data_IF_074272077956
#
_entry.id   IF_074272077956
#
_cell.length_a   1.000
_cell.length_b   1.000
_cell.length_c   1.000
_cell.angle_alpha   90.00
_cell.angle_beta   90.00
_cell.angle_gamma   90.00
#
_symmetry.space_group_name_H-M   'P 1'
#
loop_
_entity.id
_entity.type
_entity.pdbx_description
1 polymer ?
#
# COMPACT_ATOMS: atom_id res chain seq x y z
N UNK A 1 -34.38 -5.99 5.90
CA UNK A 1 -33.36 -5.94 7.85
C UNK A 1 -33.90 -6.53 8.64
N UNK A 2 -33.25 -7.37 9.67
CA UNK A 2 -33.87 -7.63 10.72
C UNK A 2 -33.90 -6.33 11.58
N UNK A 3 -35.02 -6.66 12.27
CA UNK A 3 -35.58 -5.43 13.44
C UNK A 3 -34.36 -4.61 14.45
N UNK A 4 -33.31 -6.15 14.65
CA UNK A 4 -32.03 -5.33 15.47
C UNK A 4 -31.30 -4.48 14.77
N UNK A 5 -31.17 -4.79 13.64
CA UNK A 5 -30.11 -4.25 12.82
C UNK A 5 -30.73 -2.58 12.87
N UNK A 6 -32.19 -1.98 12.58
CA UNK A 6 -32.90 -1.05 12.32
C UNK A 6 -33.00 -0.62 13.61
N UNK A 7 -32.83 -0.93 14.89
CA UNK A 7 -32.47 -0.51 16.27
C UNK A 7 -31.48 -0.15 16.04
N UNK A 8 -29.73 -0.79 16.07
CA UNK A 8 -29.19 -0.09 16.03
C UNK A 8 -28.88 0.84 15.53
N UNK A 9 -28.96 1.08 14.32
CA UNK A 9 -28.85 2.53 13.09
C UNK A 9 -29.18 3.18 13.70
N UNK A 10 -30.66 3.03 13.94
CA UNK A 10 -31.85 4.29 14.73
C UNK A 10 -31.07 4.79 16.25
N UNK A 11 -30.73 3.68 16.87
CA UNK A 11 -29.62 4.45 17.80
C UNK A 11 -28.62 5.54 17.60
N UNK A 12 -27.70 4.84 16.59
CA UNK A 12 -26.62 5.73 16.48
C UNK A 12 -26.67 7.24 16.04
N UNK A 13 -28.07 7.04 14.73
CA UNK A 13 -28.64 8.42 14.28
C UNK A 13 -29.01 9.37 15.46
N UNK A 14 -29.52 8.69 16.45
CA UNK A 14 -30.53 9.57 17.67
C UNK A 14 -29.60 9.92 18.44
N UNK A 15 -28.01 9.27 18.53
CA UNK A 15 -26.97 10.44 19.70
C UNK A 15 -26.69 11.23 18.22
N UNK A 16 -26.28 11.50 17.07
CA UNK A 16 -25.84 12.31 16.78
C UNK A 16 -26.73 13.35 16.16
N UNK A 17 -27.59 13.03 16.46
CA UNK A 17 -29.06 14.60 15.53
C UNK A 17 -29.06 15.04 17.52
N UNK A 18 -28.86 14.20 18.15
CA UNK A 18 -28.87 14.73 19.72
C UNK A 18 -27.85 15.93 20.12
N UNK A 19 -26.54 15.89 19.26
CA UNK A 19 -25.63 16.79 19.24
C UNK A 19 -25.65 18.53 18.49
N UNK A 20 -26.71 18.56 17.70
CA UNK A 20 -26.95 19.14 16.85
C UNK A 20 -27.55 20.39 17.47
N UNK A 21 -27.13 21.82 16.75
CA UNK A 21 -27.95 22.99 17.54
C UNK A 21 -29.48 22.70 16.54
N UNK A 22 -30.63 23.32 17.09
CA UNK A 22 -31.60 23.26 15.99
C UNK A 22 -31.58 24.28 15.18
N UNK A 23 -31.53 24.20 14.01
CA UNK A 23 -31.37 24.24 12.94
C UNK A 23 -32.36 24.06 12.33
N UNK A 24 -33.64 25.02 12.28
CA UNK A 24 -34.67 24.57 11.35
C UNK A 24 -35.89 24.11 11.90
N UNK A 25 -36.58 24.74 12.73
CA UNK A 25 -38.01 24.91 12.72
C UNK A 25 -38.98 23.76 13.35
N UNK A 26 -38.39 22.44 13.51
CA UNK A 26 -39.02 21.50 14.10
C UNK A 26 -38.19 20.98 15.29
N UNK A 27 -39.14 20.33 15.74
CA UNK A 27 -38.22 20.07 17.24
C UNK A 27 -37.57 18.72 16.98
N UNK A 28 -36.68 18.07 18.23
CA UNK A 28 -36.05 16.94 18.04
C UNK A 28 -36.75 15.55 17.53
N UNK A 29 -37.83 15.77 18.72
CA UNK A 29 -39.20 14.81 18.94
C UNK A 29 -39.90 14.62 17.48
N UNK A 30 -40.10 15.47 16.76
CA UNK A 30 -40.89 15.75 15.98
C UNK A 30 -39.96 15.22 14.41
N UNK A 31 -38.72 15.66 14.29
CA UNK A 31 -38.08 15.25 13.20
C UNK A 31 -37.62 13.58 13.70
N UNK A 32 -37.93 12.83 14.82
CA UNK A 32 -37.72 11.26 15.18
C UNK A 32 -39.08 10.63 14.28
N UNK A 33 -40.17 10.95 15.13
CA UNK A 33 -41.78 10.35 14.47
C UNK A 33 -41.73 10.55 12.86
N UNK A 34 -40.93 11.88 12.51
CA UNK A 34 -41.20 12.00 11.08
C UNK A 34 -40.45 10.57 10.34
N UNK A 35 -39.26 10.12 10.71
CA UNK A 35 -38.20 10.01 10.13
C UNK A 35 -38.50 8.28 10.23
N UNK A 36 -39.31 7.67 11.66
CA UNK A 36 -39.54 6.55 11.96
C UNK A 36 -41.32 6.27 10.22
N UNK A 37 -42.20 7.40 10.33
CA UNK A 37 -43.02 7.10 8.99
C UNK A 37 -42.57 6.92 8.05
N UNK A 38 -41.51 7.23 7.37
CA UNK A 38 -41.41 7.78 5.98
C UNK A 38 -40.31 6.24 5.71
N UNK A 39 -39.58 5.77 6.98
CA UNK A 39 -38.91 4.51 6.75
C UNK A 39 -40.02 3.63 6.98
N UNK A 40 -41.23 3.22 7.60
CA UNK A 40 -42.48 2.67 7.64
C UNK A 40 -42.90 2.46 6.35
N UNK A 41 -43.32 3.82 5.67
CA UNK A 41 -43.72 3.95 4.11
C UNK A 41 -42.57 3.72 3.03
N UNK A 42 -41.38 3.65 3.31
CA UNK A 42 -40.66 2.51 2.41
C UNK A 42 -40.00 3.56 2.00
N UNK A 43 -39.83 4.92 2.03
CA UNK A 43 -38.28 5.48 1.50
C UNK A 43 -37.41 5.61 1.61
N UNK A 44 -36.48 6.18 0.54
CA UNK A 44 -35.42 6.14 0.72
C UNK A 44 -34.40 6.95 1.21
N UNK A 45 -33.28 6.72 1.68
CA UNK A 45 -32.35 7.60 2.74
C UNK A 45 -32.23 9.39 2.42
N UNK A 46 -32.24 9.33 1.09
CA UNK A 46 -32.03 10.43 0.17
C UNK A 46 -33.52 11.78 0.35
N UNK A 47 -34.04 11.09 0.16
CA UNK A 47 -35.52 11.61 0.62
C UNK A 47 -36.25 11.83 2.17
N UNK A 48 -35.54 11.01 2.59
CA UNK A 48 -35.58 11.08 4.51
C UNK A 48 -34.98 12.28 4.71
N UNK A 49 -33.70 12.26 4.58
CA UNK A 49 -32.50 13.53 4.66
C UNK A 49 -33.12 14.62 4.64
N UNK A 50 -33.34 14.85 3.08
CA UNK A 50 -34.25 16.11 2.44
C UNK A 50 -35.25 16.77 3.87
N UNK A 51 -36.08 15.52 3.86
CA UNK A 51 -36.96 16.17 4.58
C UNK A 51 -37.07 16.36 6.08
N UNK A 52 -35.97 16.00 6.77
CA UNK A 52 -35.26 16.06 7.93
C UNK A 52 -34.39 18.06 8.08
N UNK A 53 -34.22 18.08 7.15
CA UNK A 53 -32.90 18.89 6.91
C UNK A 53 -31.63 18.84 7.69
N UNK A 54 -31.27 17.25 6.88
CA UNK A 54 -30.42 16.19 7.30
C UNK A 54 -29.61 16.15 5.75
N UNK A 55 -28.73 17.02 5.11
CA UNK A 55 -27.67 17.08 4.33
C UNK A 55 -27.03 15.84 4.52
N UNK A 56 -27.47 14.81 4.60
CA UNK A 56 -26.46 13.61 4.85
C UNK A 56 -24.91 13.47 5.14
N UNK A 57 -24.46 13.04 6.93
CA UNK A 57 -23.44 13.17 7.46
C UNK A 57 -22.76 11.50 6.55
N UNK A 58 -22.50 10.99 5.92
CA UNK A 58 -21.09 10.70 5.55
C UNK A 58 -20.64 11.72 4.76
N UNK A 59 -20.44 13.20 5.71
CA UNK A 59 -18.93 13.03 6.76
C UNK A 59 -18.25 12.01 6.42
N UNK A 60 -17.35 12.00 5.50
CA UNK A 60 -16.56 12.99 5.34
C UNK A 60 -15.67 13.28 6.14
N UNK A 61 -15.99 12.72 7.72
CA UNK A 61 -14.50 13.18 9.04
C UNK A 61 -14.67 12.53 9.65
N UNK A 62 -14.66 11.03 10.11
CA UNK A 62 -14.78 10.10 11.35
C UNK A 62 -13.45 9.00 11.18
N UNK A 63 -12.61 9.05 10.18
CA UNK A 63 -11.60 8.99 10.22
C UNK A 63 -10.27 10.24 9.90
N UNK A 64 -10.18 11.07 10.81
CA UNK A 64 -9.24 11.57 10.85
C UNK A 64 -8.04 10.94 10.39
N UNK A 65 -7.20 11.10 9.09
CA UNK A 65 -5.70 10.54 8.89
C UNK A 65 -4.99 12.05 8.86
N UNK A 66 -4.32 11.89 9.91
CA UNK A 66 -3.00 13.09 10.06
C UNK A 66 -1.95 12.68 8.55
N UNK A 67 -1.93 13.98 7.40
CA UNK A 67 -1.04 14.29 6.85
C UNK A 67 -0.07 14.45 7.64
N UNK A 68 1.41 14.53 6.50
CA UNK A 68 1.50 15.16 5.40
C UNK A 68 2.45 14.50 4.45
N UNK A 69 2.39 15.49 3.46
CA UNK A 69 3.47 15.71 2.21
C UNK A 69 4.54 15.60 1.39
N UNK A 70 4.33 16.02 0.53
CA UNK A 70 5.48 15.44 -0.60
C UNK A 70 6.93 16.05 -0.86
N UNK A 71 6.66 15.90 -2.02
CA UNK A 71 7.18 14.75 -3.44
C UNK A 71 8.57 14.93 -4.24
N UNK A 72 8.75 14.28 -5.24
CA UNK A 72 9.11 14.33 -7.02
C UNK A 72 10.69 13.96 -7.16
N UNK A 73 10.44 12.32 -8.25
CA UNK A 73 11.71 12.58 -9.00
C UNK A 73 12.87 12.19 -8.39
N UNK A 74 13.33 10.60 -8.75
CA UNK A 74 14.05 9.60 -8.35
C UNK A 74 13.76 8.91 -7.08
N UNK A 75 14.39 7.39 -7.17
CA UNK A 75 13.87 6.14 -6.53
C UNK A 75 12.84 6.70 -5.42
N UNK A 76 11.29 5.89 -5.76
CA UNK A 76 10.35 6.19 -4.98
C UNK A 76 10.58 5.87 -3.72
N UNK A 77 10.44 6.62 -2.93
CA UNK A 77 10.46 6.81 -1.38
C UNK A 77 9.27 5.38 -0.94
N UNK A 78 9.80 4.48 -0.34
CA UNK A 78 8.48 3.67 0.04
C UNK A 78 7.66 4.44 0.81
N UNK A 79 6.18 4.17 1.09
CA UNK A 79 5.49 4.63 1.86
C UNK A 79 5.82 5.06 3.44
N UNK A 80 6.57 3.96 3.90
CA UNK A 80 7.07 4.61 5.58
C UNK A 80 8.95 4.67 5.92
N UNK A 81 9.40 4.90 4.39
CA UNK A 81 10.53 5.89 4.77
C UNK A 81 10.86 6.71 5.12
N UNK A 82 11.61 7.67 5.73
CA UNK A 82 11.90 9.10 6.03
C UNK A 82 13.12 9.62 4.95
N UNK A 83 13.90 8.44 4.51
CA UNK A 83 14.88 8.97 3.63
C UNK A 83 15.51 7.28 2.70
N UNK A 84 15.94 7.82 1.45
CA UNK A 84 16.31 6.68 0.69
C UNK A 84 17.64 6.91 1.01
N UNK A 85 18.20 5.67 1.12
CA UNK A 85 20.22 5.34 1.08
C UNK A 85 20.39 4.86 0.48
N UNK A 86 21.38 4.94 -0.66
CA UNK A 86 22.29 4.56 -1.37
C UNK A 86 23.10 4.18 -1.07
N UNK A 87 23.46 2.81 -0.30
CA UNK A 87 25.17 2.26 -0.08
C UNK A 87 25.98 2.43 -0.99
N UNK A 88 25.93 2.02 -2.14
CA UNK A 88 26.57 1.97 -3.19
C UNK A 88 27.03 3.22 -3.38
N UNK A 89 26.28 4.37 -3.26
CA UNK A 89 26.91 6.10 -3.68
C UNK A 89 27.80 6.73 -2.32
N UNK A 90 27.26 6.03 -0.87
CA UNK A 90 27.75 6.10 0.16
C UNK A 90 27.56 5.80 1.42
N UNK A 91 28.61 4.41 1.21
CA UNK A 91 28.05 3.21 2.63
C UNK A 91 28.06 3.73 3.97
N UNK A 92 28.62 4.94 4.56
CA UNK A 92 29.08 5.28 5.79
C UNK A 92 27.84 6.42 6.05
N UNK A 93 26.79 6.62 4.72
CA UNK A 93 26.40 7.99 4.97
C UNK A 93 24.92 7.71 6.93
N UNK A 94 24.97 6.48 6.41
CA UNK A 94 24.02 6.46 7.80
C UNK A 94 24.12 6.04 9.10
N UNK A 95 26.09 6.29 9.04
CA UNK A 95 26.48 6.25 10.38
C UNK A 95 26.25 8.37 11.13
N UNK A 96 26.38 8.83 10.20
CA UNK A 96 26.52 10.16 10.66
C UNK A 96 25.39 11.07 10.69
N UNK A 97 23.76 9.96 10.94
CA UNK A 97 22.38 10.75 10.99
C UNK A 97 22.41 10.41 12.88
N UNK A 98 21.92 11.83 13.25
CA UNK A 98 21.87 11.82 14.94
C UNK A 98 20.46 11.76 15.30
N UNK A 99 19.49 11.31 14.22
CA UNK A 99 18.27 11.13 14.59
C UNK A 99 17.50 9.81 14.14
N UNK A 100 16.54 8.96 15.12
CA UNK A 100 16.16 7.58 14.38
C UNK A 100 15.43 8.36 12.78
N UNK A 101 15.35 7.05 12.01
CA UNK A 101 15.09 7.47 10.71
C UNK A 101 14.58 6.16 10.35
N UNK A 102 13.22 5.20 9.79
CA UNK A 102 12.76 4.92 8.73
C UNK A 102 13.60 4.74 7.67
N UNK A 103 14.52 3.76 6.96
CA UNK A 103 15.70 4.06 5.42
C UNK A 103 14.97 3.04 5.09
N UNK A 104 14.99 3.52 3.85
CA UNK A 104 14.78 2.68 2.71
C UNK A 104 16.10 2.16 1.85
N UNK A 105 16.38 1.05 1.85
CA UNK A 105 17.69 0.46 1.68
C UNK A 105 17.79 0.00 -0.25
N UNK A 106 18.25 1.24 -0.80
CA UNK A 106 18.02 1.34 -2.99
C UNK A 106 19.75 1.19 -3.01
N UNK A 107 19.85 0.87 -4.28
CA UNK A 107 19.33 -0.25 -5.37
C UNK A 107 19.03 -2.03 -4.48
N UNK A 108 17.87 -2.58 -5.21
CA UNK A 108 18.40 -3.99 -4.72
C UNK A 108 19.63 -4.44 -4.02
N UNK A 109 19.68 -4.83 -3.06
CA UNK A 109 20.90 -4.93 -2.11
C UNK A 109 21.29 -6.73 -2.56
N UNK A 110 20.35 -7.68 -2.55
CA UNK A 110 20.49 -8.81 -2.90
C UNK A 110 20.49 -9.10 -4.77
N UNK A 111 21.01 -8.11 -5.35
CA UNK A 111 20.85 -8.21 -7.12
C UNK A 111 22.36 -8.83 -7.49
N UNK A 112 22.13 -9.85 -8.32
CA UNK A 112 23.57 -10.89 -8.67
C UNK A 112 24.79 -10.17 -9.11
N UNK A 113 24.72 -8.85 -9.46
CA UNK A 113 25.97 -8.14 -9.77
C UNK A 113 26.84 -7.39 -8.33
N UNK A 114 26.02 -7.27 -7.39
CA UNK A 114 26.67 -7.34 -6.08
C UNK A 114 27.11 -8.67 -5.17
N UNK A 115 28.49 -8.09 -4.73
CA UNK A 115 29.11 -8.94 -4.36
C UNK A 115 28.48 -9.06 -3.28
N UNK A 116 28.83 -10.33 -2.30
CA UNK A 116 28.04 -10.92 -0.89
C UNK A 116 29.22 -9.74 0.41
N UNK A 117 30.03 -9.51 -0.05
CA UNK A 117 31.28 -9.10 1.04
C UNK A 117 30.52 -7.29 0.83
N UNK A 118 29.93 -6.81 -0.12
CA UNK A 118 28.90 -5.24 0.03
C UNK A 118 28.03 -5.88 0.52
N UNK A 119 27.46 -6.48 0.51
CA UNK A 119 26.16 -6.87 1.45
C UNK A 119 26.30 -7.14 3.16
N UNK A 120 27.55 -7.50 3.55
CA UNK A 120 28.15 -7.70 4.66
C UNK A 120 28.39 -6.18 5.27
N UNK A 121 29.30 -5.54 4.66
CA UNK A 121 29.05 -4.04 4.56
C UNK A 121 28.20 -3.34 5.06
N UNK A 122 27.35 -3.69 3.91
CA UNK A 122 25.52 -2.30 3.73
C UNK A 122 24.90 -3.00 5.67
N UNK A 123 24.93 -4.25 5.70
CA UNK A 123 24.19 -4.92 7.21
C UNK A 123 25.23 -4.43 8.58
N UNK A 124 26.56 -4.83 8.26
CA UNK A 124 27.39 -3.93 9.33
C UNK A 124 27.53 -2.40 9.51
N UNK A 125 26.98 -1.69 8.98
CA UNK A 125 26.64 -0.29 8.68
C UNK A 125 25.25 -0.36 9.72
N UNK A 126 23.81 -1.41 9.77
CA UNK A 126 23.01 -1.13 10.10
C UNK A 126 23.09 -2.26 11.53
N UNK A 127 24.32 -2.54 11.59
CA UNK A 127 24.22 -2.90 13.30
C UNK A 127 24.89 -2.09 13.72
N UNK A 128 25.72 -1.02 13.00
CA UNK A 128 26.62 0.18 14.15
C UNK A 128 25.14 1.07 13.97
N UNK A 129 24.52 1.35 13.23
CA UNK A 129 23.32 2.38 13.38
C UNK A 129 21.89 1.83 14.20
N UNK A 130 22.11 0.84 14.84
CA UNK A 130 20.67 0.50 15.67
C UNK A 130 19.45 1.22 15.91
N UNK A 131 19.76 2.86 15.86
CA UNK A 131 19.02 3.35 16.23
C UNK A 131 18.12 3.77 15.03
N UNK A 132 18.30 3.52 13.66
CA UNK A 132 17.38 3.37 12.52
C UNK A 132 16.69 2.25 12.29
N UNK A 133 15.92 2.27 11.72
CA UNK A 133 14.79 0.92 11.15
C UNK A 133 15.17 1.25 9.73
N UNK A 134 15.82 -0.27 9.28
CA UNK A 134 16.08 -0.17 7.70
C UNK A 134 14.81 -1.26 6.90
N UNK A 135 14.68 -0.72 5.68
CA UNK A 135 13.48 -1.52 5.15
C UNK A 135 14.53 -2.03 3.95
N UNK A 136 14.63 -3.08 3.96
CA UNK A 136 15.53 -3.93 2.58
C UNK A 136 14.72 -4.35 1.87
N UNK A 137 14.21 -4.29 0.83
CA UNK A 137 13.07 -4.82 -0.16
C UNK A 137 14.24 -5.53 -1.55
N UNK A 138 13.68 -6.76 -1.54
CA UNK A 138 14.42 -7.58 -3.14
C UNK A 138 13.57 -7.85 -4.28
N UNK A 139 14.10 -8.18 -5.37
CA UNK A 139 13.33 -9.09 -6.51
C UNK A 139 14.01 -10.42 -6.36
N UNK A 140 14.93 -10.42 -6.07
CA UNK A 140 16.21 -11.75 -6.13
C UNK A 140 15.85 -12.78 -4.64
N UNK A 141 14.90 -12.90 -4.64
CA UNK A 141 14.71 -13.94 -2.90
C UNK A 141 15.73 -15.09 -3.17
N UNK A 142 15.99 -15.45 -4.41
CA UNK A 142 16.63 -16.89 -4.05
C UNK A 142 18.39 -16.26 -3.66
N UNK A 143 18.62 -15.23 -4.29
CA UNK A 143 20.13 -14.88 -3.57
C UNK A 143 19.97 -14.82 -2.34
N UNK A 144 19.15 -13.75 -2.29
CA UNK A 144 18.85 -13.01 -0.36
C UNK A 144 18.54 -14.80 0.38
N UNK A 145 18.10 -15.35 0.09
CA UNK A 145 18.22 -16.68 0.67
C UNK A 145 19.75 -17.42 0.67
N UNK A 146 20.09 -17.91 -0.34
CA UNK A 146 21.52 -17.98 -0.21
C UNK A 146 22.51 -17.08 0.59
N UNK A 147 22.27 -16.21 0.51
CA UNK A 147 22.98 -15.79 1.91
C UNK A 147 23.00 -15.86 2.87
N UNK A 148 21.19 -15.36 3.50
CA UNK A 148 21.55 -15.78 4.97
C UNK A 148 21.36 -17.38 5.16
N UNK A 149 21.20 -18.12 4.49
CA UNK A 149 21.65 -19.50 5.08
C UNK A 149 22.92 -20.03 4.98
N UNK A 150 23.73 -19.49 4.59
CA UNK A 150 25.00 -19.74 4.44
C UNK A 150 25.32 -19.36 5.68
N UNK A 151 26.59 -20.88 5.90
CA UNK A 151 27.10 -21.16 7.51
C UNK A 151 27.79 -19.92 8.39
N UNK A 152 28.81 -19.34 7.49
CA UNK A 152 29.86 -18.14 7.91
C UNK A 152 29.13 -17.14 7.61
N UNK A 153 28.26 -16.53 7.44
CA UNK A 153 27.82 -14.82 6.91
C UNK A 153 27.45 -14.24 8.13
N UNK A 154 26.98 -14.69 9.19
CA UNK A 154 27.37 -14.20 10.72
C UNK A 154 28.65 -13.34 10.87
N UNK A 155 29.81 -14.01 10.78
CA UNK A 155 31.17 -14.15 10.72
C UNK A 155 31.65 -13.10 9.71
N UNK A 156 31.40 -13.14 8.47
CA UNK A 156 31.45 -11.94 7.84
C UNK A 156 31.33 -10.86 8.26
N UNK A 157 29.72 -10.45 8.07
CA UNK A 157 28.76 -9.24 8.92
C UNK A 157 29.93 -8.73 10.02
N UNK A 158 29.96 -9.77 11.04
CA UNK A 158 30.97 -9.03 12.08
C UNK A 158 32.22 -8.69 11.85
N UNK A 159 33.20 -9.42 11.38
CA UNK A 159 34.24 -9.08 10.33
C UNK A 159 34.02 -7.82 9.65
N UNK A 160 33.48 -7.06 9.01
CA UNK A 160 32.90 -6.40 8.41
C UNK A 160 32.67 -5.29 9.50
N UNK A 161 31.70 -5.02 10.39
CA UNK A 161 32.13 -4.24 11.79
C UNK A 161 32.84 -3.93 12.15
N UNK A 162 33.94 -4.80 12.55
CA UNK A 162 35.03 -4.50 13.48
C UNK A 162 36.08 -3.87 12.16
N UNK A 163 35.65 -4.18 11.13
CA UNK A 163 36.73 -3.72 10.36
C UNK A 163 36.60 -1.76 10.15
N UNK A 164 35.23 -1.64 9.86
CA UNK A 164 34.70 -0.03 9.47
C UNK A 164 34.72 0.60 11.14
N UNK A 165 34.26 -0.30 12.22
CA UNK A 165 34.98 0.94 14.09
C UNK A 165 35.28 -0.29 14.91
N UNK A 166 36.97 -0.31 14.80
CA UNK A 166 37.72 -1.31 15.53
C UNK A 166 37.18 -1.20 16.62
N UNK A 167 37.03 0.05 17.64
CA UNK A 167 36.72 0.13 18.66
C UNK A 167 35.17 -0.47 18.97
N UNK A 168 34.22 -1.12 18.40
CA UNK A 168 32.73 -1.14 18.73
C UNK A 168 33.12 -2.92 19.40
N UNK A 169 33.09 -3.13 20.29
CA UNK A 169 33.18 -4.23 21.19
C UNK A 169 31.31 -4.90 21.84
N UNK A 170 30.45 -3.71 21.46
CA UNK A 170 29.11 -4.35 21.77
C UNK A 170 28.91 -5.59 21.38
N UNK A 171 27.72 -6.41 22.27
CA UNK A 171 27.66 -7.75 22.38
C UNK A 171 26.33 -7.19 21.01
N UNK A 172 26.52 -8.00 19.74
CA UNK A 172 25.88 -7.46 18.78
C UNK A 172 24.87 -8.98 18.49
N UNK A 173 23.41 -8.57 18.51
CA UNK A 173 22.45 -9.67 19.12
C UNK A 173 22.95 -10.26 17.12
N UNK A 174 22.54 -11.69 17.56
CA UNK A 174 22.43 -12.68 16.15
C UNK A 174 21.34 -12.10 15.33
N UNK A 175 21.50 -12.84 14.27
CA UNK A 175 20.62 -12.28 13.27
C UNK A 175 19.10 -13.28 13.70
N UNK A 176 18.64 -12.71 13.76
CA UNK A 176 17.70 -11.27 12.91
C UNK A 176 17.85 -10.36 13.64
N UNK A 177 18.12 -8.97 12.89
CA UNK A 177 18.20 -7.58 13.92
C UNK A 177 16.77 -7.03 13.97
N UNK A 178 16.57 -6.34 15.23
CA UNK A 178 15.52 -5.91 15.41
C UNK A 178 15.04 -4.68 14.30
N UNK A 179 16.51 -3.74 14.30
CA UNK A 179 16.14 -2.66 13.44
C UNK A 179 16.46 -2.92 11.71
N UNK A 180 16.36 -4.22 11.25
CA UNK A 180 15.88 -4.85 10.15
C UNK A 180 14.52 -5.42 9.55
N UNK A 181 14.03 -4.86 8.87
CA UNK A 181 12.75 -5.12 7.88
C UNK A 181 12.95 -5.66 6.70
N UNK A 182 12.66 -6.65 6.51
CA UNK A 182 13.18 -7.35 4.92
C UNK A 182 11.85 -7.26 4.19
N UNK A 183 11.92 -7.61 2.70
CA UNK A 183 11.15 -7.38 1.71
C UNK A 183 11.30 -7.84 0.56
N UNK A 184 10.50 -8.65 0.43
CA UNK A 184 10.34 -9.22 -1.19
C UNK A 184 9.12 -8.32 -1.74
N UNK A 185 9.60 -7.83 -3.09
CA UNK A 185 9.19 -7.64 -4.16
C UNK A 185 8.33 -8.43 -5.33
N UNK A 186 7.06 -8.51 -5.33
CA UNK A 186 6.38 -9.58 -6.13
C UNK A 186 5.69 -8.79 -7.74
N UNK A 187 6.11 -9.32 -8.78
CA UNK A 187 5.30 -8.39 -9.94
C UNK A 187 4.48 -9.29 -10.49
N UNK A 188 4.82 -10.69 -10.52
CA UNK A 188 4.09 -11.48 -11.70
C UNK A 188 3.61 -12.98 -10.26
N UNK A 189 2.75 -14.19 -10.74
CA UNK A 189 2.29 -14.69 -9.73
C UNK A 189 3.46 -16.28 -10.05
N UNK A 190 4.20 -15.97 -10.89
CA UNK A 190 5.82 -16.77 -11.15
C UNK A 190 6.84 -16.49 -10.19
N UNK A 191 7.09 -15.14 -9.83
CA UNK A 191 7.63 -14.96 -8.64
C UNK A 191 6.76 -15.29 -7.02
N UNK A 192 5.75 -15.01 -7.26
CA UNK A 192 5.13 -15.30 -5.88
C UNK A 192 4.90 -17.07 -5.73
N UNK A 193 5.12 -17.38 -6.39
CA UNK A 193 4.90 -19.23 -6.43
C UNK A 193 6.30 -19.67 -5.67
N UNK A 194 7.63 -18.54 -6.11
CA UNK A 194 8.98 -19.03 -5.37
C UNK A 194 8.83 -18.02 -3.96
N UNK A 195 7.74 -17.94 -3.67
CA UNK A 195 8.39 -16.84 -2.06
C UNK A 195 8.62 -17.71 -1.19
N UNK A 196 8.53 -19.12 -1.34
CA UNK A 196 9.17 -19.79 -0.18
C UNK A 196 10.79 -19.49 0.00
N UNK A 197 11.29 -18.74 -1.20
CA UNK A 197 12.61 -18.81 -0.53
C UNK A 197 13.02 -17.28 0.12
N UNK A 198 12.22 -16.72 0.47
CA UNK A 198 11.87 -15.15 0.98
C UNK A 198 11.70 -15.98 2.79
N UNK A 199 10.41 -16.57 2.50
CA UNK A 199 9.57 -17.06 3.82
C UNK A 199 10.73 -18.17 4.66
N UNK A 200 11.65 -18.57 3.77
CA UNK A 200 12.70 -19.63 4.31
C UNK A 200 14.00 -19.10 5.63
N UNK A 201 13.83 -17.37 5.11
CA UNK A 201 14.60 -16.29 5.06
C UNK A 201 14.07 -16.18 6.81
N UNK A 202 14.79 -16.04 7.93
CA UNK A 202 14.31 -15.50 9.10
C UNK A 202 14.28 -13.64 9.29
N UNK A 203 13.56 -13.11 10.01
CA UNK A 203 13.78 -11.69 9.49
C UNK A 203 12.48 -10.88 11.16
N UNK A 204 12.63 -10.02 11.48
CA UNK A 204 11.98 -9.34 13.01
C UNK A 204 10.78 -8.86 12.00
N UNK A 205 10.73 -8.29 10.61
CA UNK A 205 9.54 -7.94 9.78
C UNK A 205 9.79 -8.41 8.53
N UNK A 206 8.59 -9.07 8.37
CA UNK A 206 8.76 -9.45 6.75
C UNK A 206 7.61 -8.84 6.08
N UNK A 207 8.11 -8.15 5.08
CA UNK A 207 6.80 -7.39 4.07
C UNK A 207 7.26 -8.07 2.42
N UNK A 208 6.17 -7.57 1.87
CA UNK A 208 5.70 -7.40 0.70
C UNK A 208 5.36 -6.06 -0.26
N UNK A 209 6.29 -6.29 -1.01
CA UNK A 209 5.78 -4.95 -1.76
C UNK A 209 5.31 -5.53 -3.26
N UNK A 210 3.71 -5.44 -3.68
CA UNK A 210 3.41 -6.34 -4.97
C UNK A 210 3.08 -4.88 -5.67
N UNK A 211 4.16 -5.37 -7.27
CA UNK A 211 3.28 -4.48 -8.42
C UNK A 211 3.17 -4.73 -9.34
N UNK A 212 1.54 -4.40 -9.32
CA UNK A 212 0.50 -4.76 -9.92
C UNK A 212 0.26 -5.19 -11.41
N UNK A 213 1.06 -5.92 -12.28
CA UNK A 213 0.56 -6.24 -13.62
C UNK A 213 -0.51 -7.47 -13.70
N UNK A 214 -0.80 -8.41 -13.02
CA UNK A 214 -1.64 -9.30 -13.67
C UNK A 214 -2.55 -9.61 -11.89
N UNK A 215 -3.66 -10.55 -12.07
CA UNK A 215 -3.96 -11.06 -10.91
C UNK A 215 -2.96 -11.79 -10.01
N UNK A 216 -2.84 -11.71 -8.74
CA UNK A 216 -2.28 -12.49 -7.49
C UNK A 216 -3.24 -13.29 -6.63
N UNK A 217 -2.66 -14.05 -6.18
CA UNK A 217 -3.24 -14.77 -5.20
C UNK A 217 -2.04 -14.79 -4.06
N UNK A 218 -1.68 -13.69 -2.72
CA UNK A 218 -1.13 -13.90 -1.84
C UNK A 218 -1.59 -14.93 -0.41
N UNK A 219 -2.54 -15.42 -0.73
CA UNK A 219 -3.44 -16.60 0.63
C UNK A 219 -2.73 -17.63 1.01
N UNK A 220 -1.87 -18.30 -0.02
CA UNK A 220 -1.44 -19.46 0.38
C UNK A 220 -0.06 -18.59 1.59
N UNK A 221 0.25 -17.60 2.03
CA UNK A 221 1.45 -17.18 3.20
C UNK A 221 1.11 -15.91 3.81
N UNK A 222 0.13 -15.02 3.13
CA UNK A 222 -0.09 -13.80 4.04
C UNK A 222 -0.35 -13.90 5.69
N UNK A 223 -0.49 -15.39 6.16
CA UNK A 223 -0.19 -15.15 7.44
C UNK A 223 1.36 -15.50 8.16
N UNK A 224 2.28 -15.40 7.16
CA UNK A 224 3.69 -15.22 7.62
C UNK A 224 4.92 -14.46 7.72
N UNK A 225 3.51 -12.92 6.94
CA UNK A 225 4.06 -11.74 6.73
C UNK A 225 3.75 -10.53 7.69
N UNK A 226 3.97 -9.66 7.99
CA UNK A 226 3.79 -8.45 8.75
C UNK A 226 2.69 -7.42 8.15
N UNK A 227 3.04 -7.11 6.56
CA UNK A 227 2.55 -6.02 5.61
C UNK A 227 2.53 -6.44 4.44
N UNK A 228 1.51 -5.97 3.67
CA UNK A 228 1.69 -5.90 1.86
C UNK A 228 1.61 -4.26 1.64
N UNK A 229 2.30 -4.39 0.91
CA UNK A 229 2.42 -2.70 0.19
C UNK A 229 1.60 -2.74 -1.10
N UNK A 230 0.87 -2.38 -1.75
CA UNK A 230 0.49 -2.76 -3.43
C UNK A 230 0.37 -1.39 -4.15
N UNK A 231 1.18 -1.32 -5.31
CA UNK A 231 1.06 -0.36 -6.29
C UNK A 231 1.06 -1.07 -7.78
N UNK A 232 0.66 0.10 -9.02
CA UNK A 232 0.88 -0.33 -9.97
C UNK A 232 2.18 0.13 -10.86
N UNK A 233 2.41 -0.05 -12.03
CA UNK A 233 3.78 0.37 -12.59
C UNK A 233 4.08 1.87 -12.60
N UNK A 234 5.09 1.84 -12.80
CA UNK A 234 6.13 3.15 -13.01
C UNK A 234 7.23 3.20 -14.22
N UNK A 235 6.99 4.21 -15.38
CA UNK A 235 8.03 4.21 -16.03
C UNK A 235 7.61 3.91 -17.66
N UNK A 236 8.60 4.10 -18.41
CA UNK A 236 7.74 4.01 -20.05
C UNK A 236 7.25 2.81 -20.34
N UNK A 237 7.48 2.02 -19.52
CA UNK A 237 6.87 0.39 -20.41
C UNK A 237 5.66 0.15 -19.25
N UNK A 238 5.52 0.85 -18.33
CA UNK A 238 4.00 0.62 -17.36
C UNK A 238 3.38 0.17 -17.81
N UNK A 239 2.77 -1.27 -17.18
CA UNK A 239 1.74 -1.83 -17.46
C UNK A 239 0.38 -1.23 -16.90
N UNK A 240 -1.16 -1.73 -17.45
CA UNK A 240 -1.86 -0.93 -16.53
C UNK A 240 -2.78 -1.88 -15.63
N UNK A 241 -2.72 -1.10 -14.55
CA UNK A 241 -3.52 -1.88 -13.28
C UNK A 241 -5.07 -2.07 -13.26
N UNK A 242 -5.22 -3.20 -13.30
CA UNK A 242 -6.77 -3.46 -12.94
C UNK A 242 -7.12 -3.21 -11.64
N UNK A 243 -8.40 -2.16 -11.36
CA UNK A 243 -8.87 -1.99 -9.78
C UNK A 243 -9.48 -3.02 -8.99
N UNK A 244 -10.02 -3.95 -9.80
CA UNK A 244 -10.52 -5.35 -9.09
C UNK A 244 -9.31 -5.89 -8.80
N UNK A 245 -8.28 -6.24 -8.95
CA UNK A 245 -6.63 -6.76 -8.76
C UNK A 245 -6.62 -6.18 -7.23
N UNK A 246 -6.26 -4.90 -7.42
CA UNK A 246 -6.22 -4.27 -6.08
C UNK A 246 -7.45 -4.34 -4.68
N UNK A 247 -8.65 -4.73 -5.38
CA UNK A 247 -9.47 -4.68 -4.39
C UNK A 247 -9.88 -6.44 -4.08
N UNK A 248 -9.45 -7.30 -4.53
CA UNK A 248 -8.80 -8.78 -4.41
C UNK A 248 -7.70 -8.77 -3.68
N UNK A 249 -6.92 -8.30 -3.89
CA UNK A 249 -5.59 -8.34 -3.38
C UNK A 249 -5.55 -7.88 -1.35
N UNK A 250 -6.81 -6.72 -1.52
CA UNK A 250 -6.83 -5.81 -0.09
C UNK A 250 -7.85 -6.67 0.76
N UNK A 251 -8.81 -6.97 -0.10
CA UNK A 251 -9.77 -8.33 0.49
C UNK A 251 -9.05 -9.47 1.22
N UNK A 252 -8.25 -10.43 0.64
CA UNK A 252 -7.22 -11.14 0.94
C UNK A 252 -6.16 -11.01 2.36
N UNK A 253 -5.76 -9.83 2.00
CA UNK A 253 -5.00 -9.33 3.17
C UNK A 253 -6.23 -8.69 4.69
N UNK A 254 -7.18 -8.44 4.41
CA UNK A 254 -8.42 -7.81 5.65
C UNK A 254 -8.88 -9.30 6.06
N UNK A 255 -9.39 -10.69 4.93
CA UNK A 255 -9.92 -11.80 5.41
C UNK A 255 -8.47 -12.24 6.80
N UNK A 256 -7.02 -12.04 6.05
CA UNK A 256 -5.99 -12.62 7.17
C UNK A 256 -5.42 -11.39 8.24
N UNK A 257 -6.56 -10.71 8.27
CA UNK A 257 -5.80 -9.34 9.23
C UNK A 257 -4.52 -8.96 9.48
N UNK A 258 -4.35 -8.78 7.78
CA UNK A 258 -3.31 -8.71 6.97
C UNK A 258 -2.90 -6.95 7.49
N UNK A 259 -2.19 -5.87 7.74
CA UNK A 259 -2.22 -4.75 7.05
C UNK A 259 -2.03 -4.68 5.53
N UNK A 260 -3.18 -3.56 4.71
CA UNK A 260 -2.91 -3.50 3.76
C UNK A 260 -2.70 -1.88 3.29
N UNK A 261 -1.67 -1.40 2.61
CA UNK A 261 -1.14 -0.16 2.06
C UNK A 261 -1.38 -0.11 0.44
N UNK A 262 -1.84 0.81 -0.21
CA UNK A 262 -2.24 1.48 -1.49
C UNK A 262 -1.24 2.70 -1.97
N UNK A 263 -0.33 2.68 -2.82
CA UNK A 263 0.86 3.36 -3.17
C UNK A 263 -0.02 4.42 -4.45
N UNK A 264 -0.89 3.45 -4.81
CA UNK A 264 -1.63 4.39 -6.50
C UNK A 264 -1.29 3.32 -7.53
N UNK A 265 -2.07 3.80 -8.53
CA UNK A 265 -2.24 2.45 -9.66
C UNK A 265 -0.91 2.88 -10.78
N UNK A 266 -0.13 3.93 -10.28
CA UNK A 266 1.47 4.12 -10.99
C UNK A 266 0.90 4.92 -12.30
N UNK A 267 1.41 4.72 -13.19
CA UNK A 267 1.06 5.60 -14.96
C UNK A 267 -0.16 5.49 -15.36
N UNK A 268 -0.50 4.88 -14.69
CA UNK A 268 -2.73 4.39 -15.69
C UNK A 268 -3.46 4.35 -14.45
N UNK A 269 -4.64 5.38 -14.90
CA UNK A 269 -5.51 5.58 -14.48
C UNK A 269 -6.85 5.01 -14.90
N UNK A 270 -7.78 4.19 -13.93
CA UNK A 270 -8.71 3.85 -14.59
C UNK A 270 -9.63 4.99 -15.05
N UNK A 271 -10.52 5.12 -15.76
CA UNK A 271 -10.89 6.51 -16.21
C UNK A 271 -12.26 6.31 -15.69
N UNK A 272 -12.54 7.40 -15.40
CA UNK A 272 -13.79 7.95 -14.27
C UNK A 272 -13.08 8.40 -12.73
N UNK A 273 -11.91 8.62 -12.79
CA UNK A 273 -11.30 9.14 -11.49
C UNK A 273 -10.93 10.82 -11.70
N UNK A 274 -11.24 11.32 -10.64
CA UNK A 274 -10.92 12.84 -10.44
C UNK A 274 -9.74 13.31 -11.11
N UNK A 275 -9.65 14.13 -11.68
CA UNK A 275 -7.79 14.57 -12.08
C UNK A 275 -7.49 14.10 -13.04
N UNK A 276 -8.25 13.03 -14.08
CA UNK A 276 -8.16 12.34 -15.37
C UNK A 276 -8.51 13.66 -16.22
N UNK A 277 -7.91 15.30 -16.96
CA UNK A 277 -8.18 15.70 -17.86
C UNK A 277 -8.08 14.68 -19.33
N UNK A 278 -9.40 14.66 -19.75
CA UNK A 278 -9.37 13.70 -21.18
C UNK A 278 -8.75 14.52 -22.50
N UNK A 279 -8.44 15.75 -22.37
CA UNK A 279 -7.17 16.08 -23.29
C UNK A 279 -5.98 16.16 -23.15
N UNK A 280 -5.06 15.50 -21.99
CA UNK A 280 -3.85 15.10 -22.10
C UNK A 280 -3.68 13.57 -22.16
N UNK A 281 -4.49 13.15 -22.92
CA UNK A 281 -4.46 11.74 -23.15
C UNK A 281 -3.34 11.14 -23.98
N UNK A 282 -2.34 10.05 -24.28
CA UNK A 282 -1.19 9.64 -25.28
C UNK A 282 -1.64 8.18 -25.26
N UNK A 283 -1.99 7.62 -24.64
CA UNK A 283 -2.87 6.02 -24.40
C UNK A 283 -3.83 5.83 -23.68
N UNK A 284 -4.35 5.20 -24.29
CA UNK A 284 -6.19 4.54 -23.50
C UNK A 284 -6.09 3.16 -24.02
N UNK A 285 -6.84 2.54 -23.17
CA UNK A 285 -7.60 1.33 -23.67
C UNK A 285 -8.53 0.37 -22.47
N UNK A 286 -9.37 -0.42 -23.10
CA UNK A 286 -9.97 -1.26 -22.06
C UNK A 286 -8.67 -2.93 -21.37
N UNK A 287 -8.83 -2.83 -20.13
CA UNK A 287 -8.09 -3.73 -19.51
C UNK A 287 -9.11 -4.84 -18.67
N UNK A 288 -9.19 -6.50 -18.94
CA UNK A 288 -10.34 -6.54 -18.32
C UNK A 288 -9.63 -7.38 -17.15
N UNK A 289 -10.25 -8.33 -16.31
CA UNK A 289 -9.72 -8.54 -14.45
C UNK A 289 -8.66 -9.69 -15.11
N UNK A 290 -8.57 -10.70 -16.13
CA UNK A 290 -7.52 -11.36 -16.67
C UNK A 290 -6.58 -11.06 -16.81
N UNK A 291 -5.82 -9.38 -17.43
CA UNK A 291 -5.04 -8.78 -18.02
C UNK A 291 -5.02 -8.60 -19.14
N UNK A 292 -5.91 -9.07 -20.11
CA UNK A 292 -5.96 -8.67 -21.39
C UNK A 292 -5.64 -7.24 -21.72
N UNK A 293 -5.43 -6.56 -22.52
CA UNK A 293 -5.26 -4.84 -22.71
C UNK A 293 -5.99 -4.95 -24.29
N UNK A 294 -6.91 -4.18 -24.45
CA UNK A 294 -7.18 -3.45 -25.93
C UNK A 294 -6.87 -2.31 -25.97
N UNK A 295 -5.91 -1.80 -26.81
CA UNK A 295 -5.62 -0.13 -26.48
C UNK A 295 -6.40 0.33 -27.68
N UNK A 296 -7.30 1.24 -27.63
CA UNK A 296 -8.25 2.10 -28.38
C UNK A 296 -9.50 1.83 -28.18
N UNK A 297 -9.83 0.45 -27.09
CA UNK A 297 -11.26 0.14 -27.49
C UNK A 297 -11.81 0.52 -26.46
N UNK A 298 -13.31 0.53 -25.67
CA UNK A 298 -13.79 0.64 -25.14
C UNK A 298 -14.68 -1.06 -24.87
N UNK A 299 -15.22 -0.92 -23.56
CA UNK A 299 -15.72 -2.47 -23.21
C UNK A 299 -16.66 -2.46 -24.36
N UNK A 300 -16.94 -3.35 -24.56
CA UNK A 300 -17.96 -4.04 -25.59
C UNK A 300 -19.07 -3.63 -24.83
N UNK A 301 -20.45 -3.25 -24.40
CA UNK A 301 -21.17 -2.95 -22.82
C UNK A 301 -22.48 -3.91 -23.58
N UNK A 302 -22.16 -5.27 -23.68
CA UNK A 302 -23.53 -6.31 -23.49
C UNK A 302 -23.60 -6.78 -22.26
N UNK A 303 -23.03 -6.11 -21.11
CA UNK A 303 -22.72 -7.24 -20.10
C UNK A 303 -24.37 -6.54 -19.03
N UNK A 304 -24.85 -7.49 -18.75
CA UNK A 304 -26.31 -7.28 -17.87
C UNK A 304 -25.90 -7.68 -16.44
N UNK A 305 -25.04 -6.66 -15.90
CA UNK A 305 -25.46 -5.99 -14.28
C UNK A 305 -24.92 -6.91 -13.30
N UNK A 306 -23.99 -8.11 -14.13
CA UNK A 306 -23.41 -8.84 -13.17
C UNK A 306 -22.57 -8.87 -12.75
N UNK A 307 -21.21 -8.31 -13.09
CA UNK A 307 -19.89 -7.87 -13.06
C UNK A 307 -19.72 -6.89 -13.16
N UNK A 308 -19.49 -5.51 -12.48
CA UNK A 308 -19.25 -4.60 -12.90
C UNK A 308 -17.32 -3.83 -13.20
N UNK A 309 -17.25 -5.13 -12.09
CA UNK A 309 -15.31 -5.24 -12.31
C UNK A 309 -14.62 -6.01 -13.47
N UNK A 310 -15.41 -6.35 -13.96
CA UNK A 310 -15.24 -6.99 -15.36
C UNK A 310 -13.75 -6.49 -16.81
N UNK A 311 -14.24 -5.45 -16.53
CA UNK A 311 -13.46 -4.03 -17.66
C UNK A 311 -13.66 -2.71 -16.92
N UNK A 312 -12.05 -1.92 -17.80
CA UNK A 312 -12.09 -1.13 -17.00
C UNK A 312 -11.58 -0.03 -18.11
N UNK A 313 -11.62 0.91 -18.56
CA UNK A 313 -11.04 1.69 -19.77
C UNK A 313 -9.41 2.35 -18.99
N UNK A 314 -8.81 2.10 -19.24
CA UNK A 314 -7.56 2.79 -18.98
C UNK A 314 -7.10 3.65 -19.46
N UNK A 315 -6.44 4.77 -19.12
CA UNK A 315 -5.87 5.78 -19.15
C UNK A 315 -4.18 6.06 -18.81
N UNK A 316 -3.77 6.44 -19.86
CA UNK A 316 -2.30 6.71 -19.54
C UNK A 316 -1.82 7.88 -18.93
N UNK A 317 -1.74 8.55 -17.63
CA UNK A 317 -1.43 9.87 -17.23
C UNK A 317 -0.04 10.34 -17.54
N UNK A 318 0.25 11.24 -18.15
CA UNK A 318 1.45 12.35 -17.59
C UNK A 318 1.78 12.01 -16.67
N UNK A 319 2.88 12.31 -16.18
CA UNK A 319 3.41 13.17 -14.59
C UNK A 319 2.39 14.20 -14.02
N UNK A 320 1.87 14.98 -14.87
CA UNK A 320 1.36 16.30 -14.31
C UNK A 320 -0.13 15.69 -13.70
N UNK A 321 -0.92 14.57 -13.82
CA UNK A 321 -2.22 14.22 -14.30
C UNK A 321 -2.19 13.72 -13.05
N UNK A 322 -1.07 13.14 -12.01
CA UNK A 322 -1.35 12.60 -10.51
C UNK A 322 -1.80 13.02 -9.85
N UNK A 323 -3.13 13.70 -10.07
CA UNK A 323 -4.14 13.95 -9.23
C UNK A 323 -5.19 13.44 -8.23
N UNK A 324 -5.12 13.23 -7.45
CA UNK A 324 -6.16 12.30 -6.26
C UNK A 324 -6.87 13.05 -5.32
N UNK A 325 -8.05 13.45 -5.53
CA UNK A 325 -9.33 14.42 -4.53
C UNK A 325 -8.63 15.79 -3.66
N UNK A 326 -8.18 16.15 -4.85
CA UNK A 326 -7.51 17.63 -4.85
C UNK A 326 -5.94 17.51 -4.51
N UNK A 327 -4.91 16.72 -4.60
CA UNK A 327 -3.72 16.33 -4.46
C UNK A 327 -3.02 16.34 -5.36
N UNK A 328 -1.84 16.74 -6.20
CA UNK A 328 -0.64 16.03 -7.22
C UNK A 328 0.29 15.08 -6.89
N UNK A 329 0.55 14.31 -7.03
CA UNK A 329 1.34 13.50 -6.62
C UNK A 329 2.74 13.43 -7.51
#
# INVERSE_FOLDING_TARGET
MTEQTGKKLLKDILEHLGRQPVLFGLGQEEKLKLVEKMLIEGKSWDEIGKAIGWDGPTAKEHYEWEEPLKPKGGLEKPLFADTIWDPEAALLEALSWQEPKKIFVSPDLFHPSLPFEFVDQVLAVTVLSQMHTYLILTENMPVMRDYFLSKFRWGKILQATKTLHPGMLREVSNWPFPNVWLGASIKSQEQNDRISDFLDVQARVKWVRVTLACPLNLEPFLYTINWVVCGGQTGPEAKPCHPGWVRKLKNQCQQANIPFFFEGFGEWLPSGFKGVDASLKTDWGTLDIHGNFWPETTPWNGHQDQEPDFEHVMVRVKDECREMDGQIW
#
